data_IF_899628403333
#
_entry.id   IF_899628403333
#
_cell.length_a   1.000
_cell.length_b   1.000
_cell.length_c   1.000
_cell.angle_alpha   90.00
_cell.angle_beta   90.00
_cell.angle_gamma   90.00
#
_symmetry.space_group_name_H-M   'P 1'
#
loop_
_entity.id
_entity.type
_entity.pdbx_description
1 polymer ?
#
# COMPACT_ATOMS: atom_id res chain seq x y z
N UNK A 1 -10.57 -0.25 7.95
CA UNK A 1 -9.00 0.45 7.35
C UNK A 1 -7.79 0.43 7.91
N UNK A 2 -6.91 -0.62 7.76
CA UNK A 2 -5.52 -0.77 8.06
C UNK A 2 -4.64 0.23 7.33
N UNK A 3 -4.09 1.08 8.09
CA UNK A 3 -3.21 1.59 7.83
C UNK A 3 -1.92 0.69 6.73
N UNK A 4 -1.72 1.50 5.65
CA UNK A 4 -0.49 0.98 5.10
C UNK A 4 0.50 0.24 5.59
N UNK A 5 1.33 -0.85 5.31
CA UNK A 5 2.36 -1.55 6.58
C UNK A 5 3.40 -0.68 6.19
N UNK A 6 4.09 0.17 5.52
CA UNK A 6 4.51 1.05 5.06
C UNK A 6 4.43 2.20 6.28
N UNK A 7 3.82 2.85 6.18
CA UNK A 7 3.28 4.07 7.42
C UNK A 7 3.77 3.63 8.57
N UNK A 8 3.56 2.73 9.23
CA UNK A 8 3.96 1.92 10.08
C UNK A 8 5.07 1.94 10.49
N UNK A 9 5.88 1.04 10.13
CA UNK A 9 7.62 1.43 9.35
C UNK A 9 8.06 2.25 9.45
N UNK A 10 7.92 3.29 8.11
CA UNK A 10 8.42 4.53 8.37
C UNK A 10 8.49 4.92 9.49
N UNK A 11 7.12 5.36 10.68
CA UNK A 11 6.97 5.46 11.99
C UNK A 11 8.00 5.01 12.68
N UNK A 12 8.19 4.03 12.57
CA UNK A 12 9.48 2.44 14.15
C UNK A 12 10.56 3.33 13.04
N UNK A 13 11.15 3.33 12.35
CA UNK A 13 12.20 4.26 11.44
C UNK A 13 12.61 5.16 12.19
N UNK A 14 11.76 6.52 11.96
CA UNK A 14 11.63 7.90 12.18
C UNK A 14 11.89 7.70 13.80
N UNK A 15 11.00 7.55 14.15
CA UNK A 15 10.82 7.24 16.14
C UNK A 15 12.57 6.85 16.86
N UNK A 16 13.16 4.89 16.14
CA UNK A 16 13.89 4.33 16.60
C UNK A 16 15.73 6.02 15.99
N UNK A 17 14.93 6.67 15.11
CA UNK A 17 16.31 7.67 14.82
C UNK A 17 16.62 8.21 15.81
N UNK A 18 15.00 9.16 15.91
CA UNK A 18 14.92 9.85 17.38
C UNK A 18 15.55 9.72 18.99
N UNK A 19 15.37 8.23 19.38
CA UNK A 19 15.73 7.28 20.22
C UNK A 19 17.18 7.59 20.38
N UNK A 20 17.65 6.86 18.85
CA UNK A 20 19.38 6.97 18.75
C UNK A 20 19.88 8.16 19.11
N UNK A 21 19.64 9.00 18.19
CA UNK A 21 20.16 10.57 18.20
C UNK A 21 20.26 10.95 19.99
N UNK A 22 19.23 11.09 20.70
CA UNK A 22 18.89 11.33 22.11
C UNK A 22 19.14 10.49 23.22
N UNK A 23 19.20 9.20 23.07
CA UNK A 23 20.68 8.47 23.68
C UNK A 23 21.84 8.61 23.41
N UNK A 24 22.22 8.87 22.21
CA UNK A 24 23.63 9.06 21.90
C UNK A 24 23.97 10.55 22.84
N UNK A 25 23.31 11.56 22.47
CA UNK A 25 23.45 13.23 23.09
C UNK A 25 23.25 12.50 24.65
N UNK A 26 21.95 12.31 25.19
CA UNK A 26 22.32 12.24 26.37
C UNK A 26 24.06 11.11 26.79
N UNK A 27 24.35 10.26 26.32
CA UNK A 27 25.60 9.37 26.73
C UNK A 27 26.81 10.35 26.98
N UNK A 28 26.77 11.17 25.84
CA UNK A 28 28.30 12.39 25.68
C UNK A 28 27.88 13.10 26.89
N UNK A 29 26.79 13.54 27.09
CA UNK A 29 26.37 14.99 28.46
C UNK A 29 26.43 14.37 29.50
N UNK A 30 26.00 12.51 29.66
CA UNK A 30 26.42 12.15 31.37
C UNK A 30 27.90 11.61 31.20
N UNK A 31 28.59 10.98 30.21
CA UNK A 31 29.80 10.29 30.03
C UNK A 31 30.94 11.38 29.93
N UNK A 32 30.80 12.36 29.59
CA UNK A 32 31.75 12.84 29.01
C UNK A 32 31.20 14.41 29.17
N UNK A 33 30.17 14.71 30.12
CA UNK A 33 30.01 16.00 31.00
C UNK A 33 30.48 17.35 29.44
N UNK A 34 29.93 16.93 28.08
CA UNK A 34 30.04 17.75 26.97
C UNK A 34 28.49 18.59 26.98
N UNK A 35 28.72 20.10 26.46
CA UNK A 35 27.51 20.67 26.20
C UNK A 35 26.77 19.86 25.46
N UNK A 36 25.14 20.42 25.59
CA UNK A 36 24.17 19.24 24.15
C UNK A 36 24.66 19.82 22.63
N UNK A 37 25.59 21.23 22.84
CA UNK A 37 25.52 21.32 21.22
C UNK A 37 26.79 20.61 20.75
N UNK A 38 27.59 20.15 21.23
CA UNK A 38 28.89 19.22 21.44
C UNK A 38 28.48 17.61 21.08
N UNK A 39 27.78 17.30 22.50
CA UNK A 39 27.46 16.09 22.54
C UNK A 39 26.13 15.54 20.93
N UNK A 40 25.35 16.65 20.71
CA UNK A 40 24.60 16.58 19.25
C UNK A 40 25.46 16.27 18.36
N UNK A 41 26.20 17.79 17.87
CA UNK A 41 27.10 17.63 17.14
C UNK A 41 27.90 15.96 17.13
N UNK A 42 28.23 15.29 17.91
CA UNK A 42 29.10 14.37 17.87
C UNK A 42 28.02 12.96 17.33
N UNK A 43 27.27 12.92 18.32
CA UNK A 43 26.10 12.09 18.06
C UNK A 43 25.95 11.82 16.03
N UNK A 44 25.12 13.11 15.65
CA UNK A 44 25.16 13.39 14.32
C UNK A 44 26.10 13.07 13.16
N UNK A 45 27.38 13.71 13.62
CA UNK A 45 28.39 13.32 12.86
C UNK A 45 28.78 11.71 12.71
N UNK A 46 28.62 11.14 13.41
CA UNK A 46 28.56 9.57 13.91
C UNK A 46 27.75 8.77 13.85
N UNK A 47 26.59 9.26 13.59
CA UNK A 47 25.08 8.24 12.58
C UNK A 47 25.00 8.63 11.63
N UNK A 48 25.24 9.67 11.12
CA UNK A 48 25.64 9.88 9.28
C UNK A 48 26.28 9.48 8.86
N UNK A 49 27.33 9.26 9.14
CA UNK A 49 28.51 8.09 8.56
C UNK A 49 29.48 8.71 8.43
N UNK A 50 29.13 10.36 8.69
CA UNK A 50 30.52 11.29 8.34
C UNK A 50 31.71 11.32 8.82
N UNK A 51 31.56 10.90 10.03
CA UNK A 51 32.62 10.76 10.83
C UNK A 51 34.31 11.91 10.94
N UNK A 52 33.91 12.90 10.65
CA UNK A 52 34.63 14.15 11.03
C UNK A 52 36.29 13.66 11.99
N UNK A 53 36.00 12.99 12.68
CA UNK A 53 36.81 12.79 14.21
C UNK A 53 36.25 13.29 15.45
N UNK A 54 36.74 13.06 16.63
CA UNK A 54 35.91 13.63 18.00
C UNK A 54 36.17 15.18 17.99
N UNK A 55 35.10 15.32 18.25
CA UNK A 55 34.14 16.70 18.53
C UNK A 55 35.76 17.56 19.88
N UNK A 56 35.20 16.68 20.76
CA UNK A 56 36.46 17.16 21.80
C UNK A 56 37.29 15.50 22.32
N UNK A 57 37.93 15.51 23.15
CA UNK A 57 38.79 14.07 23.22
C UNK A 57 37.72 13.48 24.14
N UNK A 58 38.08 11.68 23.96
CA UNK A 58 36.73 10.90 24.61
C UNK A 58 37.51 10.46 25.51
N UNK A 59 36.85 10.04 27.10
CA UNK A 59 37.55 8.83 27.70
C UNK A 59 37.31 7.38 27.62
N UNK A 60 38.21 6.39 28.07
CA UNK A 60 37.98 5.39 27.60
C UNK A 60 36.39 5.00 27.62
N UNK A 61 35.27 5.23 29.10
CA UNK A 61 33.95 4.67 28.80
C UNK A 61 33.11 5.64 27.41
N UNK A 62 33.77 6.71 27.20
CA UNK A 62 32.88 7.28 25.78
C UNK A 62 33.72 7.14 24.46
N UNK A 63 34.60 6.02 24.39
CA UNK A 63 35.34 5.43 23.01
C UNK A 63 34.18 4.33 23.48
N UNK A 64 33.76 3.14 24.12
CA UNK A 64 33.55 2.48 24.21
C UNK A 64 31.77 2.70 24.20
N UNK A 65 31.52 3.28 24.77
CA UNK A 65 29.99 3.96 24.09
C UNK A 65 29.82 4.49 22.52
N UNK A 66 30.56 5.12 22.38
CA UNK A 66 30.50 5.46 20.77
C UNK A 66 31.03 3.93 19.98
N UNK A 67 31.92 3.26 20.30
CA UNK A 67 31.18 1.62 19.63
C UNK A 67 29.85 1.66 19.57
N UNK A 68 29.32 0.91 20.79
CA UNK A 68 28.25 0.51 20.51
C UNK A 68 27.23 1.60 20.40
N UNK A 69 26.75 2.60 19.72
CA UNK A 69 26.41 4.13 19.63
C UNK A 69 26.44 3.56 17.72
N UNK A 70 27.83 3.63 17.65
CA UNK A 70 28.18 3.15 15.66
C UNK A 70 27.37 1.77 15.42
N UNK A 71 27.79 0.87 16.25
CA UNK A 71 26.73 -0.53 15.60
C UNK A 71 25.27 -0.33 15.80
N UNK A 72 24.63 0.20 16.75
CA UNK A 72 23.52 0.56 16.89
C UNK A 72 22.95 1.09 15.34
N UNK A 73 23.44 2.28 15.47
CA UNK A 73 23.68 3.40 14.35
C UNK A 73 23.88 2.55 12.79
N UNK A 74 24.22 1.83 12.74
CA UNK A 74 24.96 1.60 11.22
C UNK A 74 23.57 0.05 11.29
N UNK A 75 22.79 -0.72 12.41
CA UNK A 75 21.79 -1.44 12.24
C UNK A 75 20.58 -0.86 11.55
N UNK A 76 20.33 0.45 12.37
CA UNK A 76 19.39 1.23 11.78
C UNK A 76 19.24 1.93 10.31
N UNK A 77 20.28 2.65 10.16
CA UNK A 77 20.38 2.74 9.17
C UNK A 77 20.03 1.61 7.99
N UNK A 78 21.07 0.26 8.02
CA UNK A 78 20.48 -0.44 7.42
C UNK A 78 19.09 -0.94 7.03
N UNK A 79 18.25 -0.78 8.08
CA UNK A 79 16.75 -1.45 8.58
C UNK A 79 16.03 -0.29 7.67
N UNK A 80 16.79 1.10 8.18
CA UNK A 80 15.98 2.38 7.13
C UNK A 80 15.85 2.39 5.60
N UNK A 81 17.28 1.61 5.33
CA UNK A 81 17.54 1.86 3.30
C UNK A 81 16.56 0.36 2.98
N UNK A 82 16.89 -0.74 4.04
CA UNK A 82 16.05 -2.01 3.27
C UNK A 82 14.21 -1.22 3.21
N UNK A 83 13.60 -0.67 4.40
CA UNK A 83 12.27 0.01 4.31
C UNK A 83 11.81 0.68 3.22
N UNK A 84 12.94 1.94 3.11
CA UNK A 84 12.81 2.86 1.67
C UNK A 84 13.02 2.00 0.23
N UNK A 85 13.75 1.05 0.13
CA UNK A 85 14.33 0.47 -0.72
C UNK A 85 12.68 -0.74 -0.95
N UNK A 86 12.21 -1.48 0.12
CA UNK A 86 11.44 -1.97 -0.66
C UNK A 86 9.95 -1.17 -1.24
N UNK A 87 10.13 0.34 -0.33
CA UNK A 87 8.72 1.14 -0.89
C UNK A 87 9.07 1.54 -2.39
N UNK A 88 9.97 1.98 -2.91
CA UNK A 88 10.37 2.02 -4.18
C UNK A 88 10.71 1.15 -4.97
N UNK A 89 10.86 -0.51 -5.03
CA UNK A 89 11.02 -1.04 -5.81
C UNK A 89 9.45 -1.65 -5.61
N UNK A 90 8.86 -2.14 -4.93
CA UNK A 90 7.44 -2.98 -4.65
C UNK A 90 6.07 -1.67 -5.26
N UNK A 91 6.56 -0.24 -5.31
CA UNK A 91 5.58 0.57 -5.95
C UNK A 91 4.51 0.47 -5.03
N UNK A 92 4.46 -0.01 -3.90
CA UNK A 92 3.41 0.05 -2.60
C UNK A 92 2.15 0.86 -2.66
N UNK A 93 3.13 2.74 -2.85
CA UNK A 93 2.33 4.09 -3.22
C UNK A 93 1.67 3.77 -4.21
N UNK A 94 2.39 3.49 -4.99
CA UNK A 94 1.55 3.37 -6.69
C UNK A 94 0.68 2.19 -6.96
N UNK A 95 0.54 1.07 -6.14
CA UNK A 95 -0.36 -0.06 -5.77
C UNK A 95 -1.86 0.88 -4.86
N UNK A 96 -1.42 1.70 -4.00
CA UNK A 96 -2.34 1.79 -3.08
C UNK A 96 -2.84 3.46 -3.29
N UNK A 97 -2.10 4.09 -4.14
CA UNK A 97 -2.98 5.37 -5.17
C UNK A 97 -3.76 5.10 -6.71
N UNK A 98 -3.38 3.93 -6.86
CA UNK A 98 -4.01 3.37 -7.91
C UNK A 98 -5.60 2.92 -7.60
N UNK A 99 -5.59 1.59 -6.67
CA UNK A 99 -6.27 1.33 -6.28
C UNK A 99 -7.48 2.76 -5.86
N UNK A 100 -7.33 3.76 -5.13
CA UNK A 100 -7.68 4.39 -4.57
C UNK A 100 -8.39 5.58 -5.52
N UNK A 101 -7.64 5.39 -6.84
CA UNK A 101 -7.95 6.39 -8.01
C UNK A 101 -8.95 5.08 -9.18
N UNK A 102 -9.01 3.99 -8.89
CA UNK A 102 -9.95 2.58 -9.30
C UNK A 102 -10.91 2.98 -8.57
N UNK A 103 -11.05 3.23 -7.64
CA UNK A 103 -11.92 3.30 -6.46
C UNK A 103 -12.94 4.45 -7.23
N UNK A 104 -12.29 5.57 -7.13
CA UNK A 104 -12.69 6.96 -7.40
C UNK A 104 -13.77 7.10 -8.91
N UNK A 105 -12.62 5.82 -9.72
CA UNK A 105 -13.32 6.06 -11.21
C UNK A 105 -14.82 5.14 -11.28
N UNK A 106 -14.55 3.94 -10.65
CA UNK A 106 -15.74 3.28 -9.88
C UNK A 106 -16.69 3.69 -9.90
N UNK A 107 -16.49 4.78 -8.49
CA UNK A 107 -17.63 5.04 -8.15
C UNK A 107 -18.30 6.88 -8.60
N UNK A 108 -17.21 6.55 -10.09
CA UNK A 108 -17.94 8.08 -10.74
C UNK A 108 -19.10 7.62 -11.90
N UNK A 109 -18.78 6.24 -12.13
CA UNK A 109 -19.17 5.73 -13.27
C UNK A 109 -20.31 5.42 -13.70
N UNK A 110 -21.07 5.87 -14.64
CA UNK A 110 -22.84 5.74 -14.95
C UNK A 110 -22.77 5.22 -16.32
N UNK A 111 -23.90 4.26 -16.52
CA UNK A 111 -24.42 3.69 -17.95
C UNK A 111 -23.00 2.63 -18.33
N UNK A 112 -22.62 1.79 -17.14
CA UNK A 112 -21.55 0.73 -17.13
C UNK A 112 -21.57 -0.49 -17.08
N UNK A 113 -20.91 -1.70 -17.45
CA UNK A 113 -21.40 -3.06 -17.62
C UNK A 113 -20.49 -3.36 -16.39
N UNK A 114 -21.40 -4.74 -15.35
CA UNK A 114 -20.65 -5.14 -14.94
C UNK A 114 -20.55 -6.76 -15.04
N UNK A 115 -19.03 -6.85 -15.01
CA UNK A 115 -18.99 -8.38 -15.31
C UNK A 115 -18.71 -9.15 -14.15
N UNK A 116 -19.11 -10.40 -13.78
CA UNK A 116 -18.93 -10.74 -12.81
C UNK A 116 -18.30 -12.20 -12.66
N UNK A 117 -17.33 -12.42 -12.73
CA UNK A 117 -16.40 -13.39 -12.59
C UNK A 117 -15.51 -13.20 -14.33
N UNK A 118 -14.15 -13.41 -14.37
CA UNK A 118 -13.47 -13.35 -15.27
C UNK A 118 -12.43 -15.12 -15.38
N UNK A 119 -13.46 -15.85 -15.77
CA UNK A 119 -13.07 -17.17 -16.34
C UNK A 119 -13.47 -16.90 -17.80
N UNK A 120 -13.36 -18.18 -18.28
CA UNK A 120 -13.12 -18.68 -19.61
C UNK A 120 -14.27 -17.86 -20.59
N UNK A 121 -15.83 -17.36 -20.05
CA UNK A 121 -16.68 -16.73 -20.86
C UNK A 121 -16.87 -15.46 -20.70
N UNK A 122 -16.16 -15.15 -19.03
CA UNK A 122 -16.00 -13.99 -18.74
C UNK A 122 -14.82 -13.00 -19.18
N UNK A 123 -13.78 -13.27 -19.46
CA UNK A 123 -13.10 -12.90 -20.63
C UNK A 123 -13.05 -12.56 -21.94
N UNK A 124 -14.20 -13.22 -22.61
CA UNK A 124 -15.01 -13.27 -23.99
C UNK A 124 -15.68 -12.24 -23.82
N UNK A 125 -16.52 -11.94 -22.52
CA UNK A 125 -17.23 -10.83 -22.69
C UNK A 125 -16.64 -9.49 -22.18
N UNK A 126 -15.27 -9.48 -21.70
CA UNK A 126 -15.15 -8.34 -21.20
C UNK A 126 -14.21 -7.77 -22.50
N UNK A 127 -13.31 -8.89 -23.16
CA UNK A 127 -12.62 -8.18 -24.46
C UNK A 127 -13.09 -8.05 -25.76
N UNK A 128 -14.70 -8.49 -25.85
CA UNK A 128 -16.07 -7.65 -26.75
C UNK A 128 -16.21 -6.58 -26.39
N UNK A 129 -17.01 -6.16 -24.87
CA UNK A 129 -17.49 -5.29 -24.39
C UNK A 129 -16.10 -3.92 -24.44
N UNK A 130 -14.69 -4.35 -23.96
CA UNK A 130 -13.66 -3.33 -23.96
C UNK A 130 -13.22 -2.82 -25.79
N UNK A 131 -13.55 -3.76 -26.76
CA UNK A 131 -12.82 -3.97 -27.91
C UNK A 131 -13.51 -2.92 -29.00
N UNK A 132 -15.35 -2.68 -28.10
CA UNK A 132 -16.40 -1.50 -28.48
C UNK A 132 -16.16 -0.35 -27.69
N UNK A 133 -15.28 -0.14 -26.68
CA UNK A 133 -14.95 1.14 -26.43
C UNK A 133 -15.93 1.28 -24.88
N UNK A 134 -16.74 0.00 -25.03
CA UNK A 134 -17.94 -0.16 -23.46
C UNK A 134 -17.26 0.03 -22.29
N UNK A 135 -17.70 1.31 -21.14
CA UNK A 135 -17.54 0.89 -20.24
C UNK A 135 -18.19 0.20 -19.14
N UNK A 136 -17.31 -0.75 -18.77
CA UNK A 136 -17.03 -1.94 -17.81
C UNK A 136 -15.97 -1.93 -16.51
N UNK A 137 -16.93 -2.69 -15.61
CA UNK A 137 -16.00 -2.90 -14.15
C UNK A 137 -16.00 -4.62 -14.37
N UNK A 138 -14.99 -5.28 -13.49
CA UNK A 138 -14.84 -6.82 -13.37
C UNK A 138 -14.93 -7.39 -11.78
N UNK A 139 -15.97 -8.17 -11.20
CA UNK A 139 -16.22 -8.69 -10.46
C UNK A 139 -15.52 -10.33 -10.23
N UNK A 140 -14.52 -10.14 -9.40
CA UNK A 140 -14.01 -11.63 -9.17
C UNK A 140 -13.12 -12.15 -7.94
N UNK A 141 -13.36 -12.98 -7.49
CA UNK A 141 -12.83 -13.19 -5.55
C UNK A 141 -11.46 -13.42 -5.97
N UNK A 142 -10.99 -14.48 -6.91
CA UNK A 142 -9.82 -14.02 -7.27
C UNK A 142 -8.85 -12.80 -7.62
N UNK A 143 -7.73 -12.11 -6.41
CA UNK A 143 -7.45 -11.19 -6.57
C UNK A 143 -6.24 -11.32 -7.36
N UNK A 144 -5.25 -11.85 -7.90
CA UNK A 144 -4.25 -12.28 -8.71
C UNK A 144 -5.02 -11.65 -10.10
N UNK A 145 -6.19 -11.71 -10.53
CA UNK A 145 -6.55 -11.49 -12.48
C UNK A 145 -6.52 -9.73 -12.12
N UNK A 146 -6.28 -9.27 -10.52
CA UNK A 146 -6.30 -7.30 -10.61
C UNK A 146 -5.03 -6.72 -11.39
N UNK A 147 -3.61 -7.79 -11.45
CA UNK A 147 -2.66 -7.19 -12.07
C UNK A 147 -3.23 -7.60 -13.66
N UNK A 148 -3.99 -8.47 -14.44
CA UNK A 148 -3.90 -8.56 -15.77
C UNK A 148 -4.91 -7.57 -16.23
N UNK A 149 -6.10 -7.18 -15.92
CA UNK A 149 -7.49 -6.14 -15.92
C UNK A 149 -6.49 -5.03 -16.10
N UNK A 150 -5.76 -4.65 -15.32
CA UNK A 150 -5.11 -3.42 -14.60
C UNK A 150 -4.06 -3.36 -16.09
N UNK A 151 -3.36 -3.89 -16.32
CA UNK A 151 -2.77 -3.71 -17.90
C UNK A 151 -3.39 -3.51 -19.09
N UNK A 152 -4.54 -4.07 -19.04
CA UNK A 152 -5.76 -3.54 -20.15
C UNK A 152 -6.33 -2.66 -19.66
N UNK A 153 -5.99 -1.44 -18.75
CA UNK A 153 -6.68 -0.68 -18.42
C UNK A 153 -8.09 -0.89 -17.51
N UNK A 154 -8.67 -2.14 -17.46
CA UNK A 154 -9.97 -2.03 -17.08
C UNK A 154 -10.37 -2.22 -15.51
N UNK A 155 -11.22 -1.06 -14.88
CA UNK A 155 -11.23 -1.37 -13.56
C UNK A 155 -11.86 -3.18 -13.21
N UNK A 156 -11.42 -3.13 -12.13
CA UNK A 156 -11.47 -4.85 -11.22
C UNK A 156 -11.55 -4.65 -9.98
N UNK A 157 -12.53 -5.04 -8.87
CA UNK A 157 -13.04 -5.52 -8.02
C UNK A 157 -13.01 -6.56 -7.41
N UNK A 158 -11.96 -6.54 -6.43
CA UNK A 158 -11.94 -8.35 -5.77
C UNK A 158 -13.62 -8.65 -5.16
N UNK A 159 -13.70 -9.35 -4.99
CA UNK A 159 -15.23 -9.63 -3.94
C UNK A 159 -16.13 -10.75 -4.37
N UNK A 160 -16.96 -11.29 -4.01
CA UNK A 160 -18.24 -11.81 -4.45
C UNK A 160 -18.87 -11.27 -4.64
N UNK A 161 -19.81 -11.72 -5.83
CA UNK A 161 -20.59 -10.58 -6.76
C UNK A 161 -21.83 -11.50 -6.18
N UNK A 162 -22.12 -12.40 -5.86
CA UNK A 162 -23.10 -12.90 -4.42
C UNK A 162 -23.44 -11.60 -3.20
N UNK A 163 -22.45 -11.01 -2.52
CA UNK A 163 -22.83 -10.13 -1.59
C UNK A 163 -23.35 -8.54 -2.39
N UNK A 164 -24.64 -8.48 -2.20
CA UNK A 164 -25.35 -7.32 -2.31
C UNK A 164 -23.91 -6.07 -1.91
N UNK A 165 -23.32 -5.99 -1.25
CA UNK A 165 -22.23 -4.62 -0.60
C UNK A 165 -21.24 -5.02 -1.89
N UNK A 166 -20.55 -6.04 -2.48
CA UNK A 166 -19.96 -6.06 -3.36
C UNK A 166 -20.55 -5.40 -4.93
N UNK A 167 -21.72 -5.56 -5.31
CA UNK A 167 -22.27 -5.24 -6.42
C UNK A 167 -22.74 -3.25 -6.15
N UNK A 168 -23.42 -3.26 -4.74
CA UNK A 168 -23.27 -1.83 -4.75
C UNK A 168 -21.79 -0.67 -4.68
N UNK A 169 -20.59 -1.78 -4.08
CA UNK A 169 -19.40 -0.57 -4.63
C UNK A 169 -19.19 -0.70 -5.78
N UNK A 170 -19.37 -2.14 -6.32
CA UNK A 170 -19.48 -1.63 -8.21
C UNK A 170 -19.65 -0.54 -9.24
N UNK A 171 -21.14 -0.33 -8.30
CA UNK A 171 -22.23 0.57 -8.45
C UNK A 171 -23.22 0.25 -9.50
N UNK A 172 -23.89 -0.95 -9.08
CA UNK A 172 -24.99 -1.85 -9.68
C UNK A 172 -26.35 -0.81 -9.60
N UNK A 173 -26.59 0.18 -9.05
CA UNK A 173 -28.14 1.11 -8.88
C UNK A 173 -27.44 2.17 -10.36
N UNK A 174 -26.69 1.89 -11.16
CA UNK A 174 -26.52 2.98 -12.09
C UNK A 174 -25.75 2.58 -13.23
N UNK A 175 -25.52 0.80 -12.84
CA UNK A 175 -24.84 0.31 -14.34
C UNK A 175 -26.33 0.43 -15.21
N UNK A 176 -25.81 0.14 -16.65
CA UNK A 176 -26.60 -0.17 -17.68
C UNK A 176 -26.71 -2.09 -17.81
N UNK A 177 -25.86 -2.67 -17.46
CA UNK A 177 -26.67 -3.88 -17.65
C UNK A 177 -25.29 -4.67 -16.59
N UNK A 178 -25.54 -5.71 -16.62
CA UNK A 178 -24.64 -6.93 -15.76
C UNK A 178 -24.75 -8.17 -16.28
N UNK A 179 -23.94 -8.89 -16.42
CA UNK A 179 -23.37 -10.13 -17.22
C UNK A 179 -22.61 -11.28 -15.90
N UNK A 180 -23.63 -12.20 -16.00
CA UNK A 180 -23.07 -13.21 -14.82
C UNK A 180 -22.67 -14.12 -15.73
N UNK A 181 -20.66 -14.34 -15.31
CA UNK A 181 -20.03 -15.36 -16.21
C UNK A 181 -19.51 -16.27 -14.81
N UNK A 182 -20.10 -17.02 -13.97
CA UNK A 182 -19.45 -17.54 -13.06
C UNK A 182 -20.02 -19.06 -13.35
N UNK A 183 -19.07 -19.73 -12.93
CA UNK A 183 -19.34 -21.13 -12.90
C UNK A 183 -20.61 -22.33 -12.71
N UNK A 184 -20.99 -21.60 -12.08
CA UNK A 184 -22.27 -22.15 -11.55
C UNK A 184 -23.49 -21.47 -11.74
N UNK A 185 -24.32 -22.42 -12.31
CA UNK A 185 -26.08 -21.36 -13.14
C UNK A 185 -26.51 -21.10 -12.13
N UNK A 186 -26.43 -21.68 -10.55
CA UNK A 186 -27.49 -21.29 -9.44
C UNK A 186 -26.72 -20.22 -9.68
N UNK A 187 -25.59 -19.94 -8.80
CA UNK A 187 -24.52 -18.63 -8.53
C UNK A 187 -25.40 -17.30 -9.36
N UNK A 188 -25.16 -17.50 -11.16
CA UNK A 188 -25.81 -16.67 -12.15
C UNK A 188 -26.78 -16.24 -12.00
N UNK A 189 -27.74 -16.88 -11.79
CA UNK A 189 -29.60 -16.73 -11.16
C UNK A 189 -29.67 -15.64 -10.15
N UNK A 190 -29.02 -16.01 -8.86
CA UNK A 190 -29.19 -15.50 -7.81
C UNK A 190 -27.80 -13.95 -7.61
N UNK A 191 -27.42 -13.75 -8.60
CA UNK A 191 -26.55 -12.52 -8.43
C UNK A 191 -27.01 -11.46 -9.74
N UNK A 192 -28.06 -12.58 -10.47
CA UNK A 192 -28.72 -11.54 -11.48
C UNK A 192 -29.93 -11.22 -10.48
N UNK A 193 -30.58 -11.78 -9.87
CA UNK A 193 -32.20 -11.57 -8.66
C UNK A 193 -31.81 -10.47 -7.99
N UNK A 194 -30.13 -10.59 -6.88
CA UNK A 194 -29.76 -9.73 -5.90
C UNK A 194 -29.77 -8.27 -7.24
N UNK A 195 -29.08 -8.55 -8.19
CA UNK A 195 -28.69 -7.39 -8.76
C UNK A 195 -30.18 -6.38 -9.33
N UNK A 196 -31.26 -7.31 -9.58
CA UNK A 196 -32.30 -6.46 -9.90
C UNK A 196 -33.41 -6.56 -8.92
N UNK A 197 -33.20 -6.67 -7.94
CA UNK A 197 -33.62 -6.26 -6.51
C UNK A 197 -33.03 -4.66 -6.37
N UNK A 198 -31.83 -4.30 -6.56
CA UNK A 198 -31.05 -3.42 -6.71
C UNK A 198 -30.97 -2.18 -7.40
N UNK A 199 -31.35 -2.71 -8.79
CA UNK A 199 -31.63 -2.34 -10.00
C UNK A 199 -32.76 -2.42 -10.83
N UNK A 200 -34.30 -2.08 -10.75
CA UNK A 200 -34.93 -2.96 -11.46
C UNK A 200 -34.97 -2.47 -12.81
N UNK A 201 -34.26 -1.54 -13.34
CA UNK A 201 -34.40 -1.14 -14.77
C UNK A 201 -33.07 -2.04 -15.59
N UNK A 202 -31.75 -2.73 -14.71
CA UNK A 202 -31.13 -3.22 -15.69
C UNK A 202 -30.98 -4.50 -16.27
N UNK A 203 -30.29 -4.30 -17.13
CA UNK A 203 -30.27 -5.05 -18.49
C UNK A 203 -29.75 -6.65 -18.33
#
# INVERSE_FOLDING_TARGET
>A
MNEPTFFRQLRVVIFLVIVLISVGTAGYMLLEHWAMHDALFMTVITLSTVGYGEVRPLTQPGEVFTMLLIFGGVGVLAYSFSTVTDYIVAGELQGYLRRRRTARKMARMQDHYIVCGFGRVGRQVVEELHANDIRLVVIDIDRALGAELEQLGIPFMAGDPTEDDVLEQAGIERAAGLCSCLPNDATNVFVVLSARKINAALL
#
